data_IF_953138264932
#
_entry.id   IF_953138264932
#
_cell.length_a   1.000
_cell.length_b   1.000
_cell.length_c   1.000
_cell.angle_alpha   90.00
_cell.angle_beta   90.00
_cell.angle_gamma   90.00
#
_symmetry.space_group_name_H-M   'P 1'
#
loop_
_entity.id
_entity.type
_entity.pdbx_description
1 polymer ?
#
# COMPACT_ATOMS: atom_id res chain seq x y z
N UNK A 1 -8.47 -2.86 12.74
CA UNK A 1 -8.32 -4.21 13.24
C UNK A 1 -7.90 -3.96 15.11
N UNK A 2 -8.76 -4.64 16.09
CA UNK A 2 -8.69 -4.47 16.92
C UNK A 2 -7.65 -5.44 17.41
N UNK A 3 -6.54 -5.24 17.09
CA UNK A 3 -5.74 -6.44 17.44
C UNK A 3 -4.14 -5.83 17.64
N UNK A 4 -3.61 -6.15 18.95
CA UNK A 4 -2.25 -5.90 19.21
C UNK A 4 -1.12 -6.28 17.97
N UNK A 5 0.18 -5.62 17.52
CA UNK A 5 1.06 -6.06 16.65
C UNK A 5 1.89 -7.09 17.41
N UNK A 6 1.83 -6.73 18.89
CA UNK A 6 3.24 -7.58 19.40
C UNK A 6 2.93 -9.21 19.71
N UNK A 7 1.43 -9.14 19.58
CA UNK A 7 0.31 -10.73 20.56
C UNK A 7 0.46 -11.26 18.83
N UNK A 8 1.60 -12.80 19.22
CA UNK A 8 1.37 -13.26 18.81
C UNK A 8 0.02 -14.47 18.23
N UNK A 9 -0.97 -14.11 19.42
CA UNK A 9 -1.46 -15.06 19.54
C UNK A 9 -2.83 -14.59 18.49
N UNK A 10 -2.76 -12.85 17.85
CA UNK A 10 -3.57 -12.49 16.99
C UNK A 10 -3.27 -11.70 16.38
N UNK A 11 -1.71 -11.92 15.65
CA UNK A 11 -1.04 -11.84 14.44
C UNK A 11 -1.93 -11.90 13.20
N UNK A 12 -2.58 -13.13 13.05
CA UNK A 12 -2.95 -13.18 11.74
C UNK A 12 -4.34 -12.37 11.46
N UNK A 13 -4.64 -11.91 12.60
CA UNK A 13 -5.66 -10.48 12.45
C UNK A 13 -4.95 -8.91 11.87
N UNK A 14 -3.23 -9.24 11.66
CA UNK A 14 -2.79 -7.83 11.84
C UNK A 14 -2.10 -7.93 10.17
N UNK A 15 -3.25 -7.91 9.02
CA UNK A 15 -2.83 -7.76 7.77
C UNK A 15 -2.99 -6.55 6.98
N UNK A 16 -1.67 -5.59 6.56
CA UNK A 16 -1.26 -4.61 5.74
C UNK A 16 -2.47 -4.50 4.74
N UNK A 17 -2.68 -5.67 4.23
CA UNK A 17 -3.13 -6.02 2.88
C UNK A 17 -4.85 -5.98 2.79
N UNK A 18 -5.32 -5.98 4.13
CA UNK A 18 -6.70 -6.11 4.21
C UNK A 18 -7.75 -4.65 3.57
N UNK A 19 -8.52 -5.32 2.88
CA UNK A 19 -9.51 -4.09 1.94
C UNK A 19 -9.80 -3.00 3.10
N UNK A 20 -10.16 -3.18 4.20
CA UNK A 20 -10.61 -2.16 5.13
C UNK A 20 -9.62 -0.94 5.15
N UNK A 21 -8.30 -1.90 5.42
CA UNK A 21 -7.30 -0.71 5.53
C UNK A 21 -6.79 -0.16 4.18
N UNK A 22 -6.50 -0.54 3.33
CA UNK A 22 -6.33 -0.30 2.07
C UNK A 22 -7.25 0.81 1.72
N UNK A 23 -8.47 0.39 1.87
CA UNK A 23 -9.87 1.93 1.61
C UNK A 23 -9.75 2.85 2.46
N UNK A 24 -9.09 2.86 3.50
CA UNK A 24 -8.44 3.69 4.43
C UNK A 24 -7.67 5.13 3.96
N UNK A 25 -6.55 3.93 3.70
CA UNK A 25 -5.54 4.67 3.41
C UNK A 25 -5.72 5.53 1.74
N UNK A 26 -6.39 4.68 0.93
CA UNK A 26 -6.99 5.68 -0.05
C UNK A 26 -7.60 6.99 -0.05
N UNK A 27 -8.75 6.36 0.61
CA UNK A 27 -9.26 7.54 1.69
C UNK A 27 -8.38 8.70 2.41
N UNK A 28 -7.84 8.48 2.79
CA UNK A 28 -6.30 9.39 3.49
C UNK A 28 -5.78 10.33 2.52
N UNK A 29 -5.50 9.68 1.41
CA UNK A 29 -4.96 10.24 0.23
C UNK A 29 -5.72 10.93 -0.43
N UNK A 30 -7.22 10.76 -0.80
CA UNK A 30 -7.95 11.42 -1.81
C UNK A 30 -8.49 12.93 -1.06
N UNK A 31 -8.78 12.40 0.29
CA UNK A 31 -9.10 14.12 1.41
C UNK A 31 -8.22 14.97 1.55
N UNK A 32 -6.83 14.13 1.40
CA UNK A 32 -5.74 15.24 1.48
C UNK A 32 -5.19 16.31 0.02
N UNK A 33 -5.44 15.45 -0.77
CA UNK A 33 -5.46 16.12 -2.57
C UNK A 33 -6.47 16.97 -2.71
N UNK A 34 -8.13 16.64 -2.17
CA UNK A 34 -8.76 17.54 -2.59
C UNK A 34 -9.05 18.77 -1.70
N UNK A 35 -8.26 18.90 -0.65
CA UNK A 35 -7.69 19.97 0.04
C UNK A 35 -6.58 20.70 -0.18
N UNK A 36 -5.95 20.00 -1.41
CA UNK A 36 -4.40 20.53 -1.58
C UNK A 36 -2.99 20.08 -1.10
N UNK A 37 -3.52 19.09 0.13
CA UNK A 37 -2.10 18.82 1.12
C UNK A 37 -1.72 17.66 0.69
N UNK A 38 -0.52 17.27 0.67
CA UNK A 38 0.43 16.07 0.48
C UNK A 38 0.33 15.16 1.82
N UNK A 39 0.21 13.97 1.01
CA UNK A 39 0.38 12.72 2.23
C UNK A 39 1.53 12.06 1.71
N UNK A 40 2.28 11.75 3.00
CA UNK A 40 3.38 10.74 3.20
C UNK A 40 2.69 9.30 3.56
N UNK A 41 3.55 8.26 3.82
CA UNK A 41 3.55 6.99 4.34
C UNK A 41 4.63 6.99 5.19
N UNK A 42 4.74 6.25 6.21
CA UNK A 42 5.60 6.10 7.34
C UNK A 42 5.36 4.63 7.81
N UNK A 43 6.30 3.79 7.81
CA UNK A 43 6.25 2.36 8.45
C UNK A 43 6.65 1.04 7.94
N UNK A 44 6.69 -0.09 7.62
CA UNK A 44 7.04 -0.91 7.03
C UNK A 44 6.47 -1.43 6.02
N UNK A 45 5.20 -0.81 5.43
CA UNK A 45 4.56 -1.32 4.16
C UNK A 45 4.68 -0.13 3.38
N UNK A 46 5.14 1.19 3.75
CA UNK A 46 5.96 2.09 2.57
C UNK A 46 7.37 1.54 2.00
N UNK A 47 7.75 0.56 2.48
CA UNK A 47 9.18 0.29 2.10
C UNK A 47 8.74 -1.58 1.28
N UNK A 48 7.65 -2.20 1.77
CA UNK A 48 7.36 -2.97 1.45
C UNK A 48 7.13 -3.32 -0.50
N UNK A 49 7.94 -3.98 -0.96
CA UNK A 49 8.18 -4.42 -2.32
C UNK A 49 6.50 -4.64 -3.31
N UNK A 50 5.98 -5.45 -2.65
CA UNK A 50 4.41 -5.47 -3.02
C UNK A 50 3.14 -4.28 -3.14
N UNK A 51 3.96 -3.70 -2.10
CA UNK A 51 2.68 -2.60 -1.68
C UNK A 51 3.09 -1.37 -2.28
N UNK A 52 4.54 -1.09 -2.81
CA UNK A 52 4.54 0.27 -3.48
C UNK A 52 4.04 0.40 -4.98
N UNK A 53 3.85 -0.69 -6.00
CA UNK A 53 2.85 -0.33 -6.68
C UNK A 53 1.52 0.08 -6.96
N UNK A 54 1.26 -0.73 -5.84
CA UNK A 54 -0.41 -0.24 -5.02
C UNK A 54 -0.33 1.39 -4.62
N UNK A 55 0.50 1.52 -3.70
CA UNK A 55 0.16 2.85 -3.16
C UNK A 55 0.74 4.08 -3.81
N UNK A 56 1.66 3.79 -4.84
CA UNK A 56 1.64 4.77 -6.11
C UNK A 56 0.39 4.57 -7.08
N UNK A 57 0.15 3.43 -7.33
CA UNK A 57 -1.65 3.75 -7.71
C UNK A 57 -2.36 4.38 -7.00
N UNK A 58 -2.62 4.31 -5.98
CA UNK A 58 -3.80 5.12 -4.93
C UNK A 58 -3.14 6.86 -5.29
N UNK A 59 -2.32 7.16 -5.61
CA UNK A 59 -0.80 8.40 -5.79
C UNK A 59 -0.74 8.60 -4.14
N UNK A 60 -0.13 8.22 -3.76
CA UNK A 60 0.57 7.91 -2.69
C UNK A 60 2.10 9.18 -2.90
N UNK A 61 2.40 10.58 -2.06
CA UNK A 61 3.34 11.44 -2.31
C UNK A 61 4.59 11.06 -1.48
N UNK A 62 4.93 10.67 -0.71
CA UNK A 62 5.77 9.74 0.05
C UNK A 62 5.56 9.06 0.04
N UNK A 63 6.76 8.20 0.40
CA UNK A 63 7.24 6.57 1.25
C UNK A 63 8.43 6.98 1.73
N UNK A 64 8.20 6.45 3.69
CA UNK A 64 9.23 6.80 4.58
C UNK A 64 9.68 5.82 4.98
N UNK A 65 10.60 5.36 5.17
CA UNK A 65 11.36 3.49 5.15
C UNK A 65 12.79 3.48 5.83
N UNK A 66 13.31 2.73 6.47
CA UNK A 66 14.46 2.71 6.88
C UNK A 66 15.54 2.45 5.56
N UNK A 67 16.34 3.03 6.05
CA UNK A 67 17.36 3.52 4.71
C UNK A 67 17.87 2.33 3.46
N UNK A 68 18.32 1.29 4.24
CA UNK A 68 18.39 0.43 3.67
C UNK A 68 17.54 -0.20 2.66
N UNK A 69 16.29 0.00 2.18
CA UNK A 69 14.96 -0.24 1.90
C UNK A 69 14.70 0.28 0.48
N UNK A 70 15.20 1.90 0.94
CA UNK A 70 15.54 2.87 -0.03
C UNK A 70 15.65 2.86 -1.61
N UNK A 71 16.78 2.05 -1.69
CA UNK A 71 17.64 1.93 -3.00
C UNK A 71 16.40 0.58 -3.87
N UNK A 72 15.96 -0.08 -3.39
CA UNK A 72 15.33 -1.41 -3.93
C UNK A 72 14.02 -0.58 -4.24
N UNK A 73 13.01 0.49 -2.88
CA UNK A 73 11.83 0.94 -3.66
C UNK A 73 11.92 2.12 -4.73
N UNK A 74 13.19 2.45 -4.60
CA UNK A 74 13.43 3.67 -6.05
C UNK A 74 13.52 2.80 -7.50
N UNK A 75 14.18 1.90 -6.97
CA UNK A 75 14.14 0.78 -7.90
C UNK A 75 12.73 0.48 -9.00
N UNK A 76 11.55 -0.03 -7.74
CA UNK A 76 10.07 -0.22 -7.96
C UNK A 76 9.43 0.96 -8.67
N UNK A 77 9.64 2.01 -7.78
CA UNK A 77 9.07 2.96 -8.39
C UNK A 77 9.44 3.35 -9.71
N UNK A 78 10.99 3.60 -9.82
CA UNK A 78 11.18 3.83 -11.28
C UNK A 78 10.46 2.93 -12.32
N UNK A 79 10.16 1.74 -11.69
CA UNK A 79 9.74 0.87 -12.81
C UNK A 79 8.15 0.78 -13.25
N UNK A 80 7.23 1.15 -12.50
CA UNK A 80 5.61 1.51 -12.29
C UNK A 80 5.62 1.94 -13.32
N UNK A 81 4.88 2.08 -14.17
CA UNK A 81 3.94 2.95 -15.38
C UNK A 81 2.43 3.49 -14.45
N UNK A 82 2.88 4.99 -14.03
CA UNK A 82 1.71 5.61 -13.92
C UNK A 82 0.14 5.26 -13.71
N UNK A 83 -0.03 4.81 -15.20
CA UNK A 83 -1.23 4.33 -15.73
C UNK A 83 -1.79 2.90 -15.55
N UNK A 84 -0.47 2.29 -15.45
CA UNK A 84 -0.95 0.66 -15.07
C UNK A 84 -0.52 0.59 -13.46
N UNK A 85 -0.42 1.80 -12.28
CA UNK A 85 -0.74 1.58 -11.41
C UNK A 85 -1.98 1.71 -10.99
N UNK A 86 -2.83 2.29 -11.72
CA UNK A 86 -4.02 3.18 -11.23
C UNK A 86 -4.92 2.10 -11.43
N UNK A 87 -4.50 1.15 -12.21
CA UNK A 87 -5.43 0.12 -12.95
C UNK A 87 -5.03 -1.27 -11.57
N UNK A 88 -3.84 -1.33 -10.98
CA UNK A 88 -4.03 -2.07 -9.58
C UNK A 88 -4.77 -1.81 -8.74
N UNK A 89 -4.80 -0.29 -8.64
CA UNK A 89 -5.81 -0.06 -7.21
C UNK A 89 -7.09 -0.38 -7.77
N UNK A 90 -7.45 -0.16 -9.23
CA UNK A 90 -9.14 -0.23 -9.62
C UNK A 90 -9.31 -1.45 -9.20
N UNK A 91 -8.74 -2.84 -9.56
CA UNK A 91 -8.55 -3.89 -9.46
C UNK A 91 -9.09 -4.78 -7.57
N UNK A 92 -7.92 -4.09 -6.98
CA UNK A 92 -7.65 -4.26 -5.47
C UNK A 92 -8.80 -3.63 -4.82
N UNK A 93 -9.44 -2.94 -5.18
CA UNK A 93 -10.43 -2.05 -4.40
C UNK A 93 -11.57 -2.71 -4.38
N UNK A 94 -11.76 -3.78 -5.46
CA UNK A 94 -12.80 -4.97 -5.43
C UNK A 94 -12.79 -6.09 -4.96
N UNK A 95 -11.17 -6.24 -4.01
CA UNK A 95 -11.15 -7.82 -3.35
C UNK A 95 -11.77 -7.47 -2.07
N UNK A 96 -12.27 -8.86 -1.58
CA UNK A 96 -12.89 -8.91 -0.42
C UNK A 96 -12.30 -9.41 0.97
N UNK A 97 -10.82 -9.61 0.52
CA UNK A 97 -9.82 -10.56 1.61
C UNK A 97 -8.46 -10.30 1.14
N UNK A 98 -7.54 -10.47 2.08
CA UNK A 98 -5.99 -9.80 2.10
C UNK A 98 -5.38 -10.71 1.38
N UNK A 99 -5.65 -12.12 0.87
CA UNK A 99 -5.14 -13.17 0.10
C UNK A 99 -4.93 -13.01 -1.15
N UNK A 100 -5.98 -12.81 -1.74
CA UNK A 100 -6.52 -12.17 -2.88
C UNK A 100 -5.95 -11.12 -2.95
N UNK A 101 -5.68 -9.89 -2.40
CA UNK A 101 -5.04 -8.67 -2.89
C UNK A 101 -3.54 -9.16 -3.08
N UNK A 102 -2.99 -10.19 -1.97
CA UNK A 102 -1.49 -10.46 -2.06
C UNK A 102 -1.47 -11.37 -3.96
N UNK A 103 -2.31 -12.15 -3.59
CA UNK A 103 -2.16 -12.83 -4.91
C UNK A 103 -2.35 -12.21 -6.44
N UNK A 104 -2.96 -11.30 -6.04
CA UNK A 104 -2.76 -10.25 -7.40
C UNK A 104 -1.77 -9.59 -7.40
N UNK A 105 -1.45 -8.96 -6.28
CA UNK A 105 -0.16 -8.34 -6.27
C UNK A 105 0.85 -8.84 -6.74
N UNK A 106 1.17 -9.88 -6.59
CA UNK A 106 2.30 -10.94 -7.02
C UNK A 106 1.59 -11.56 -8.34
N UNK A 107 0.99 -11.75 -9.03
CA UNK A 107 0.63 -11.72 -10.70
C UNK A 107 1.16 -10.58 -11.36
N UNK A 108 1.00 -9.32 -10.66
CA UNK A 108 1.46 -7.77 -11.89
C UNK A 108 2.69 -7.63 -11.33
N UNK A 109 3.62 -8.17 -10.94
CA UNK A 109 5.11 -7.78 -10.66
C UNK A 109 5.54 -7.75 -11.97
#
# INVERSE_FOLDING_TARGET
>A
MACDRGNSSVGYLNDPFHPAVLTLIHHTIEKGHENSIWVGMCGEMAGHPLAIPLLVGMGIDELSMASSSVPRAKQIVRSVNSRSAADIWSRVRKLSDAEQVRAYLESVR
#
